data_IF_876448489790
#
_entry.id   IF_876448489790
#
_cell.length_a   1.000
_cell.length_b   1.000
_cell.length_c   1.000
_cell.angle_alpha   90.00
_cell.angle_beta   90.00
_cell.angle_gamma   90.00
#
_symmetry.space_group_name_H-M   'P 1'
#
loop_
_entity.id
_entity.type
_entity.pdbx_description
1 polymer ?
#
# COMPACT_ATOMS: atom_id res chain seq x y z
N UNK A 1 -19.37 -13.26 -50.30
CA UNK A 1 -18.14 -12.54 -49.75
C UNK A 1 -17.94 -12.02 -48.22
N UNK A 2 -18.48 -10.42 -48.71
CA UNK A 2 -18.38 -9.67 -47.64
C UNK A 2 -18.62 -10.54 -45.78
N UNK A 3 -19.70 -11.00 -45.96
CA UNK A 3 -20.19 -11.35 -44.65
C UNK A 3 -19.24 -12.59 -44.21
N UNK A 4 -18.46 -13.06 -44.50
CA UNK A 4 -17.15 -14.02 -44.59
C UNK A 4 -16.00 -13.14 -44.18
N UNK A 5 -15.79 -12.16 -44.60
CA UNK A 5 -14.44 -11.70 -44.35
C UNK A 5 -14.79 -10.48 -43.00
N UNK A 6 -16.17 -9.86 -42.53
CA UNK A 6 -16.53 -9.35 -41.42
C UNK A 6 -16.25 -10.47 -40.28
N UNK A 7 -16.60 -11.20 -40.57
CA UNK A 7 -16.93 -12.82 -39.30
C UNK A 7 -15.26 -13.20 -38.83
N UNK A 8 -13.76 -13.14 -40.27
CA UNK A 8 -13.08 -13.82 -39.36
C UNK A 8 -11.93 -12.52 -39.30
N UNK A 9 -12.44 -11.25 -39.42
CA UNK A 9 -11.95 -10.18 -38.94
C UNK A 9 -12.21 -9.86 -37.53
N UNK A 10 -13.38 -10.34 -37.27
CA UNK A 10 -14.17 -10.20 -35.71
C UNK A 10 -13.41 -11.32 -35.12
N UNK A 11 -13.10 -12.63 -35.30
CA UNK A 11 -12.84 -13.52 -34.77
C UNK A 11 -10.88 -13.24 -34.31
N UNK A 12 -10.26 -12.60 -35.71
CA UNK A 12 -8.92 -11.89 -35.74
C UNK A 12 -8.91 -10.71 -34.11
N UNK A 13 -9.65 -10.27 -34.40
CA UNK A 13 -9.94 -8.74 -32.96
C UNK A 13 -10.28 -9.39 -31.88
N UNK A 14 -10.96 -10.54 -31.88
CA UNK A 14 -11.36 -11.01 -30.92
C UNK A 14 -9.67 -12.38 -30.12
N UNK A 15 -9.38 -12.76 -30.68
CA UNK A 15 -8.18 -13.26 -30.71
C UNK A 15 -6.50 -12.38 -30.47
N UNK A 16 -6.52 -11.05 -30.93
CA UNK A 16 -5.62 -10.62 -30.74
C UNK A 16 -6.00 -9.76 -29.32
N UNK A 17 -6.91 -9.88 -28.73
CA UNK A 17 -7.67 -8.50 -27.70
C UNK A 17 -7.70 -9.98 -26.42
N UNK A 18 -7.60 -11.19 -26.29
CA UNK A 18 -7.63 -12.38 -25.69
C UNK A 18 -6.09 -12.52 -25.56
N UNK A 19 -4.85 -12.13 -26.99
CA UNK A 19 -3.72 -12.02 -26.36
C UNK A 19 -3.43 -11.29 -25.67
N UNK A 20 -3.75 -9.88 -25.54
CA UNK A 20 -3.33 -8.64 -24.96
C UNK A 20 -3.73 -8.99 -23.24
N UNK A 21 -4.48 -9.75 -22.92
CA UNK A 21 -4.92 -10.08 -21.64
C UNK A 21 -4.24 -11.05 -20.72
N UNK A 22 -3.37 -11.66 -21.56
CA UNK A 22 -2.14 -12.44 -21.17
C UNK A 22 -1.31 -11.27 -20.62
N UNK A 23 -1.03 -10.88 -19.39
CA UNK A 23 -0.32 -9.67 -18.60
C UNK A 23 1.26 -10.37 -19.08
N UNK A 24 2.22 -9.43 -19.65
CA UNK A 24 3.28 -9.63 -19.32
C UNK A 24 3.51 -10.48 -18.09
N UNK A 25 4.12 -11.76 -18.53
CA UNK A 25 4.32 -12.90 -17.16
C UNK A 25 5.63 -11.41 -16.85
N UNK A 26 5.46 -10.88 -15.47
CA UNK A 26 6.25 -10.48 -14.41
C UNK A 26 7.45 -11.60 -14.55
N UNK A 27 8.60 -10.63 -14.99
CA UNK A 27 10.24 -11.41 -14.19
C UNK A 27 10.33 -11.19 -12.69
N UNK A 28 10.26 -11.90 -12.10
CA UNK A 28 10.52 -11.85 -10.47
C UNK A 28 12.37 -12.27 -10.27
N UNK A 29 12.89 -12.31 -11.27
CA UNK A 29 14.60 -12.62 -11.60
C UNK A 29 15.42 -11.22 -10.53
N UNK A 30 16.20 -11.67 -9.86
CA UNK A 30 17.19 -10.54 -9.06
C UNK A 30 16.21 -9.63 -8.44
N UNK A 31 14.96 -10.02 -8.48
CA UNK A 31 14.17 -8.73 -7.62
C UNK A 31 14.19 -8.70 -6.32
N UNK A 32 14.10 -7.99 -5.06
CA UNK A 32 14.16 -7.80 -4.21
C UNK A 32 12.53 -7.03 -3.36
N UNK A 33 12.03 -7.74 -2.29
CA UNK A 33 11.04 -7.00 -2.38
C UNK A 33 11.01 -6.59 -0.16
N UNK A 34 10.64 -5.67 0.00
CA UNK A 34 11.07 -5.14 1.07
C UNK A 34 9.20 -5.42 1.80
N UNK A 35 9.46 -5.81 3.10
CA UNK A 35 8.07 -5.91 3.87
C UNK A 35 7.48 -4.21 4.10
N UNK A 36 6.87 -3.66 3.77
CA UNK A 36 6.72 -2.14 3.69
C UNK A 36 4.87 -2.25 4.65
N UNK A 37 3.91 -3.13 4.83
CA UNK A 37 2.83 -3.29 5.73
C UNK A 37 2.33 -4.63 6.07
N UNK A 38 2.14 -4.89 7.40
CA UNK A 38 1.49 -5.68 7.64
C UNK A 38 0.14 -5.42 8.64
N UNK A 39 -0.92 -5.93 7.71
CA UNK A 39 -2.52 -6.09 8.21
C UNK A 39 -2.97 -7.20 9.09
N UNK A 40 -3.13 -6.89 10.40
CA UNK A 40 -3.31 -8.05 11.35
C UNK A 40 -4.84 -7.89 11.60
N UNK A 41 -4.99 -8.90 11.75
CA UNK A 41 -6.83 -10.21 11.86
C UNK A 41 -7.95 -9.08 12.59
N UNK A 42 -6.78 -9.12 13.92
CA UNK A 42 -7.61 -7.79 14.57
C UNK A 42 -7.91 -6.27 14.60
N UNK A 43 -7.41 -5.55 13.21
CA UNK A 43 -7.47 -4.22 12.84
C UNK A 43 -6.21 -3.55 13.15
N UNK A 44 -5.17 -4.35 13.51
CA UNK A 44 -3.91 -3.41 14.05
C UNK A 44 -3.67 -3.11 12.44
N UNK A 45 -2.26 -2.17 12.06
CA UNK A 45 -1.74 -1.65 10.77
C UNK A 45 -0.54 -1.64 11.36
N UNK A 46 0.89 -2.38 10.95
CA UNK A 46 1.76 -1.64 11.05
C UNK A 46 2.57 -1.21 9.43
N UNK A 47 3.06 -0.31 9.60
CA UNK A 47 4.25 0.25 8.88
C UNK A 47 5.45 -0.04 9.01
N UNK A 48 6.44 -0.48 8.11
CA UNK A 48 7.83 -0.90 7.82
C UNK A 48 8.83 -0.04 7.27
N UNK A 49 9.91 0.55 8.12
CA UNK A 49 10.67 0.93 7.48
C UNK A 49 11.84 0.46 6.85
N UNK A 50 13.03 1.01 5.55
CA UNK A 50 13.69 0.00 5.02
C UNK A 50 14.87 -0.52 6.13
N UNK A 51 15.14 0.60 7.13
CA UNK A 51 15.79 0.13 8.66
C UNK A 51 15.01 -0.76 9.48
N UNK A 52 13.86 -0.78 9.65
CA UNK A 52 12.92 -1.91 10.14
C UNK A 52 13.48 -2.81 11.13
N UNK A 53 14.05 -2.55 12.74
CA UNK A 53 14.05 -4.39 13.24
C UNK A 53 13.14 -5.44 13.12
N UNK A 54 12.37 -4.85 12.40
CA UNK A 54 11.72 -5.85 12.88
C UNK A 54 10.93 -5.66 10.53
N UNK A 55 10.28 -6.58 10.39
CA UNK A 55 9.35 -6.89 9.02
C UNK A 55 10.54 -8.26 8.11
N UNK A 56 10.24 -7.92 6.77
CA UNK A 56 10.77 -9.28 6.26
C UNK A 56 11.54 -8.44 4.92
N UNK A 57 12.38 -9.29 4.38
CA UNK A 57 12.90 -8.98 2.70
C UNK A 57 12.84 -10.28 1.86
N UNK A 58 12.47 -10.04 0.85
CA UNK A 58 12.25 -11.39 -0.12
C UNK A 58 13.16 -11.06 -0.99
N UNK A 59 14.26 -12.10 -1.56
CA UNK A 59 15.07 -11.83 -2.44
C UNK A 59 14.98 -12.87 -3.33
N UNK A 60 14.19 -13.04 -4.69
CA UNK A 60 14.38 -13.93 -5.72
C UNK A 60 15.40 -13.49 -6.51
N UNK A 61 16.15 -14.69 -6.44
CA UNK A 61 17.19 -15.55 -7.00
C UNK A 61 17.41 -15.76 -8.59
N UNK A 62 18.09 -16.25 -9.15
CA UNK A 62 18.28 -16.80 -10.26
C UNK A 62 17.88 -18.20 -9.84
N UNK A 63 17.62 -18.74 -11.53
CA UNK A 63 17.54 -20.52 -11.06
C UNK A 63 15.96 -20.84 -9.98
N UNK A 64 15.72 -20.11 -9.41
CA UNK A 64 14.08 -20.21 -8.74
C UNK A 64 14.76 -20.37 -7.35
N UNK A 65 15.77 -20.21 -6.85
CA UNK A 65 16.31 -19.24 -5.55
C UNK A 65 15.84 -18.32 -5.00
N UNK A 66 15.12 -18.29 -3.75
CA UNK A 66 14.38 -17.39 -2.67
C UNK A 66 15.12 -17.80 -1.84
N UNK A 67 16.08 -16.45 -1.01
CA UNK A 67 16.31 -15.88 0.41
C UNK A 67 14.76 -15.24 0.99
N UNK A 68 14.50 -15.49 2.41
CA UNK A 68 14.02 -14.96 3.08
C UNK A 68 14.56 -14.24 4.36
N UNK A 69 14.69 -13.11 4.72
CA UNK A 69 15.52 -12.28 5.65
C UNK A 69 14.69 -11.94 7.03
N UNK A 70 14.38 -11.97 7.98
CA UNK A 70 13.45 -11.70 9.12
C UNK A 70 14.47 -11.08 10.01
N UNK A 71 14.39 -10.63 10.91
CA UNK A 71 14.97 -9.88 12.37
C UNK A 71 14.37 -10.85 13.46
N UNK A 72 15.14 -11.05 14.27
CA UNK A 72 15.03 -11.67 15.45
C UNK A 72 14.62 -10.50 16.51
N UNK A 73 13.56 -10.45 16.92
CA UNK A 73 13.22 -9.40 18.19
C UNK A 73 14.07 -9.36 18.93
N UNK A 74 14.77 -9.80 20.04
CA UNK A 74 15.32 -9.99 21.09
C UNK A 74 16.93 -9.88 20.60
N UNK A 75 17.33 -9.88 19.63
CA UNK A 75 18.68 -9.72 19.51
C UNK A 75 18.99 -8.64 18.16
N UNK A 76 18.15 -8.54 17.74
CA UNK A 76 18.45 -7.13 16.43
C UNK A 76 19.11 -8.13 14.83
N UNK A 77 18.91 -9.35 15.42
CA UNK A 77 19.95 -9.94 14.03
C UNK A 77 19.21 -10.60 13.13
N UNK A 78 20.02 -10.12 11.62
CA UNK A 78 19.40 -10.46 10.90
C UNK A 78 19.38 -12.55 10.24
N UNK A 79 18.12 -13.09 10.12
CA UNK A 79 18.38 -14.57 9.84
C UNK A 79 18.08 -14.65 8.37
N UNK A 80 18.52 -15.45 7.67
CA UNK A 80 18.19 -16.01 6.13
C UNK A 80 17.27 -17.19 6.04
N UNK A 81 16.26 -17.52 5.53
CA UNK A 81 15.95 -18.98 5.13
C UNK A 81 16.03 -18.58 3.80
N UNK A 82 16.39 -20.27 3.11
CA UNK A 82 17.00 -20.56 1.60
C UNK A 82 15.27 -21.30 1.63
N UNK A 83 15.32 -20.57 0.34
CA UNK A 83 14.05 -21.10 -0.18
C UNK A 83 13.76 -21.42 -1.54
N UNK A 84 12.81 -21.98 -2.49
CA UNK A 84 12.59 -21.84 -3.88
C UNK A 84 11.43 -21.04 -4.22
N UNK A 85 11.47 -20.58 -5.67
CA UNK A 85 10.26 -20.12 -5.80
C UNK A 85 9.72 -20.22 -7.15
N UNK A 86 9.20 -20.60 -7.62
CA UNK A 86 8.57 -20.45 -8.92
C UNK A 86 6.59 -19.97 -9.38
N UNK A 87 6.50 -19.55 -10.49
CA UNK A 87 5.30 -19.32 -11.43
C UNK A 87 4.70 -20.30 -11.54
N UNK A 88 3.52 -20.83 -11.15
CA UNK A 88 2.58 -21.78 -11.56
C UNK A 88 0.95 -21.36 -11.65
N UNK A 89 0.57 -21.34 -13.19
CA UNK A 89 -0.86 -21.21 -12.94
C UNK A 89 -1.13 -19.59 -12.94
N UNK A 90 -0.09 -18.71 -13.31
CA UNK A 90 0.07 -17.63 -13.16
C UNK A 90 0.17 -16.77 -11.60
N UNK A 91 0.55 -18.08 -10.80
CA UNK A 91 0.64 -18.00 -9.10
C UNK A 91 2.19 -17.74 -9.06
N UNK A 92 2.77 -16.63 -8.09
CA UNK A 92 3.91 -16.80 -7.78
C UNK A 92 3.69 -17.26 -6.36
N UNK A 93 5.22 -18.46 -5.77
CA UNK A 93 5.07 -19.48 -4.99
C UNK A 93 6.75 -19.54 -4.37
N UNK A 94 6.54 -19.17 -2.84
CA UNK A 94 7.51 -19.82 -2.71
C UNK A 94 7.70 -21.45 -1.73
N UNK A 95 8.67 -21.77 -2.39
CA UNK A 95 8.42 -23.15 -1.50
C UNK A 95 9.73 -23.70 -1.10
N UNK A 96 9.27 -23.96 0.10
CA UNK A 96 10.17 -24.59 1.43
C UNK A 96 10.59 -25.68 0.82
N UNK A 97 11.56 -26.23 1.60
CA UNK A 97 12.86 -27.73 1.61
C UNK A 97 11.81 -29.16 1.25
N UNK A 98 10.37 -29.12 2.51
CA UNK A 98 9.59 -30.11 2.83
C UNK A 98 8.66 -29.94 1.44
N UNK A 99 9.16 -29.12 0.60
CA UNK A 99 7.48 -28.60 -0.76
C UNK A 99 6.69 -27.97 0.05
N UNK A 100 6.24 -28.09 0.39
CA UNK A 100 5.27 -27.02 1.11
C UNK A 100 5.46 -25.67 0.66
N UNK A 101 4.71 -25.05 0.07
CA UNK A 101 4.28 -23.61 -0.55
C UNK A 101 3.92 -22.64 0.38
N UNK A 102 4.24 -21.21 0.16
CA UNK A 102 3.33 -19.97 0.56
C UNK A 102 3.66 -19.21 -0.96
N UNK A 103 1.80 -19.24 -1.40
CA UNK A 103 1.29 -18.11 -2.37
C UNK A 103 1.77 -16.86 -2.11
N UNK A 104 1.89 -15.80 -3.22
CA UNK A 104 2.23 -15.22 -3.24
C UNK A 104 1.30 -13.91 -3.96
N UNK A 105 0.26 -13.23 -3.44
CA UNK A 105 -0.52 -12.83 -4.58
C UNK A 105 0.25 -11.41 -5.00
N UNK A 106 0.06 -10.88 -6.61
CA UNK A 106 0.68 -10.09 -6.92
C UNK A 106 -0.43 -9.27 -7.61
N UNK A 107 0.19 -7.61 -6.96
CA UNK A 107 -1.11 -6.61 -7.52
C UNK A 107 -0.03 -5.69 -8.50
N UNK A 108 0.61 -5.74 -9.59
CA UNK A 108 1.56 -5.19 -10.25
C UNK A 108 2.53 -4.66 -9.00
N UNK A 109 2.74 -3.94 -8.54
CA UNK A 109 4.21 -3.22 -7.81
C UNK A 109 4.33 -3.67 -5.90
N UNK A 110 2.94 -4.42 -5.98
CA UNK A 110 3.06 -4.81 -4.56
C UNK A 110 2.16 -6.63 -4.92
N UNK A 111 3.09 -7.04 -3.68
CA UNK A 111 3.27 -8.28 -3.83
C UNK A 111 2.49 -8.85 -1.91
N UNK A 112 1.68 -9.69 -1.81
CA UNK A 112 1.30 -9.81 -0.89
C UNK A 112 1.25 -11.35 -0.09
N UNK A 113 1.68 -11.52 1.00
CA UNK A 113 1.22 -13.17 1.73
C UNK A 113 0.72 -12.91 2.93
N UNK A 114 -0.22 -13.95 2.89
CA UNK A 114 -0.89 -14.43 4.09
C UNK A 114 -0.40 -15.41 4.74
N UNK A 115 -0.09 -14.78 6.22
CA UNK A 115 1.07 -15.19 7.44
C UNK A 115 0.12 -15.88 8.52
N UNK A 116 -1.32 -16.54 7.94
CA UNK A 116 -2.63 -16.53 8.73
C UNK A 116 -2.84 -16.18 9.66
N UNK A 117 -2.63 -14.99 10.66
CA UNK A 117 -2.88 -14.03 11.37
C UNK A 117 -2.93 -12.94 10.97
N UNK A 118 -2.13 -12.79 10.12
CA UNK A 118 -1.71 -11.31 8.80
C UNK A 118 -1.43 -11.31 7.60
N UNK A 119 -2.13 -10.26 7.10
CA UNK A 119 -1.51 -10.42 5.29
C UNK A 119 0.05 -8.82 5.50
N UNK A 120 1.22 -9.81 4.69
CA UNK A 120 2.12 -9.07 4.72
C UNK A 120 2.23 -8.61 3.48
N UNK A 121 2.62 -7.21 2.85
CA UNK A 121 2.87 -6.36 1.84
C UNK A 121 4.22 -6.20 1.78
N UNK A 122 4.55 -6.03 0.68
CA UNK A 122 5.85 -5.91 0.11
C UNK A 122 5.88 -5.19 -1.31
N UNK A 123 6.93 -4.58 -1.26
CA UNK A 123 7.23 -3.42 -2.59
C UNK A 123 8.48 -3.52 -3.11
N UNK A 124 8.81 -3.48 -4.02
CA UNK A 124 10.56 -3.47 -4.62
C UNK A 124 10.96 -2.25 -4.30
N UNK A 125 10.40 -0.90 -3.44
CA UNK A 125 11.16 -0.18 -3.29
C UNK A 125 10.76 -0.24 -1.50
N UNK A 126 12.24 -0.20 -0.67
CA UNK A 126 11.90 -0.27 1.05
C UNK A 126 11.46 0.75 1.46
N UNK A 127 10.63 0.98 2.46
CA UNK A 127 9.53 1.38 2.95
C UNK A 127 10.65 2.34 3.65
N UNK A 128 9.60 4.13 4.23
CA UNK A 128 10.67 4.97 4.36
C UNK A 128 11.96 4.87 5.29
N UNK A 129 12.30 5.57 5.14
CA UNK A 129 14.02 6.07 6.03
C UNK A 129 13.39 6.52 7.61
N UNK A 130 14.64 6.20 8.32
CA UNK A 130 13.63 6.92 9.49
C UNK A 130 13.79 5.94 10.85
N UNK A 131 14.67 5.21 10.30
CA UNK A 131 14.88 3.89 11.83
C UNK A 131 13.72 3.10 12.30
N UNK A 132 13.41 3.05 13.17
CA UNK A 132 12.51 2.02 13.66
C UNK A 132 11.33 2.89 13.60
N UNK A 133 11.16 3.74 12.92
CA UNK A 133 9.60 4.39 12.87
C UNK A 133 8.44 3.78 12.49
N UNK A 134 8.03 3.22 13.01
CA UNK A 134 6.83 2.31 13.51
C UNK A 134 5.52 3.19 13.50
N UNK A 135 4.58 3.19 12.74
CA UNK A 135 3.21 3.51 12.94
C UNK A 135 2.19 2.72 13.26
N UNK A 136 1.58 2.56 14.87
CA UNK A 136 1.08 1.43 14.78
C UNK A 136 -0.76 2.03 14.50
N UNK A 137 -1.75 1.38 13.57
CA UNK A 137 -2.98 1.71 13.95
C UNK A 137 -3.47 0.85 14.76
N UNK A 138 -4.50 1.23 15.29
CA UNK A 138 -5.65 0.59 16.34
C UNK A 138 -6.86 0.45 15.65
N UNK A 139 -7.57 -0.51 15.68
CA UNK A 139 -9.04 -0.86 15.47
C UNK A 139 -9.85 0.49 15.70
N UNK A 140 -10.75 1.04 14.62
CA UNK A 140 -11.47 1.66 15.34
C UNK A 140 -13.47 0.77 15.44
N UNK A 141 -14.00 1.19 16.58
CA UNK A 141 -14.79 0.34 16.54
C UNK A 141 -15.92 1.27 15.98
N UNK A 142 -16.07 2.71 15.45
CA UNK A 142 -17.27 3.17 14.68
C UNK A 142 -16.57 4.45 14.07
N UNK A 143 -17.49 4.90 12.54
CA UNK A 143 -16.84 5.87 12.31
C UNK A 143 -16.74 7.32 13.13
N UNK A 144 -17.38 7.35 13.72
CA UNK A 144 -17.63 8.47 15.36
C UNK A 144 -16.47 8.52 15.59
N UNK A 145 -15.30 8.03 16.10
CA UNK A 145 -13.99 7.95 16.40
C UNK A 145 -13.11 8.95 15.24
N UNK A 146 -13.52 8.92 14.19
CA UNK A 146 -12.97 9.79 13.30
C UNK A 146 -13.41 11.57 13.33
N UNK A 147 -14.40 11.49 13.93
CA UNK A 147 -15.27 12.72 13.95
C UNK A 147 -14.27 14.03 14.22
N UNK A 148 -14.03 14.86 13.84
CA UNK A 148 -12.92 15.97 14.22
C UNK A 148 -12.59 16.78 13.17
N UNK A 149 -12.09 17.72 13.38
CA UNK A 149 -11.05 18.20 12.72
C UNK A 149 -9.35 17.63 12.79
N UNK A 150 -8.77 16.97 12.10
CA UNK A 150 -7.66 16.77 11.53
C UNK A 150 -6.48 17.44 11.48
N UNK A 151 -5.33 18.38 11.65
CA UNK A 151 -4.08 18.83 10.59
C UNK A 151 -3.07 18.36 10.12
N UNK A 152 -3.32 18.25 9.02
CA UNK A 152 -1.73 17.58 8.26
C UNK A 152 -0.47 18.12 8.98
N UNK A 153 0.46 16.62 9.49
CA UNK A 153 1.45 16.74 10.38
C UNK A 153 2.87 16.87 9.12
N UNK A 154 2.46 15.96 8.77
CA UNK A 154 3.56 14.59 7.95
C UNK A 154 3.70 14.20 6.77
N UNK A 155 4.10 13.98 5.51
CA UNK A 155 3.94 13.45 4.81
C UNK A 155 5.08 12.43 4.23
N UNK A 156 4.43 11.11 4.23
CA UNK A 156 5.29 10.05 4.15
C UNK A 156 5.49 9.18 2.74
N UNK A 157 6.54 9.71 1.74
CA UNK A 157 6.84 8.91 0.11
C UNK A 157 7.32 7.26 0.72
N UNK A 158 6.45 6.75 0.23
CA UNK A 158 7.16 5.19 1.11
C UNK A 158 8.23 4.95 0.07
N UNK A 159 7.75 5.06 -1.16
CA UNK A 159 8.64 4.14 -2.22
C UNK A 159 10.04 5.01 -2.59
N UNK A 160 10.14 6.37 -2.21
CA UNK A 160 10.86 7.45 -2.00
C UNK A 160 12.14 7.41 -0.91
N UNK A 161 11.57 6.76 0.59
CA UNK A 161 11.86 7.08 1.70
C UNK A 161 12.23 8.02 2.29
N UNK A 162 11.49 9.27 1.41
CA UNK A 162 11.30 10.74 2.36
C UNK A 162 10.11 10.66 3.50
N UNK A 163 10.55 11.42 4.22
CA UNK A 163 9.45 12.28 5.29
C UNK A 163 9.39 13.00 4.89
N UNK A 164 8.67 14.12 4.69
CA UNK A 164 8.05 15.61 4.75
C UNK A 164 7.36 16.29 6.24
N UNK A 165 7.99 16.87 6.83
CA UNK A 165 6.97 17.79 7.52
C UNK A 165 6.30 18.73 6.95
N UNK A 166 5.20 18.61 7.54
CA UNK A 166 3.82 19.57 6.64
C UNK A 166 4.13 21.22 6.79
N UNK A 167 4.61 21.57 8.53
CA UNK A 167 5.29 23.18 8.76
C UNK A 167 6.19 23.41 7.87
N UNK A 168 7.41 22.38 7.58
CA UNK A 168 8.45 22.80 6.73
C UNK A 168 8.10 23.11 5.79
N UNK A 169 7.45 22.38 4.90
CA UNK A 169 7.11 22.39 3.53
C UNK A 169 5.99 23.35 3.33
N UNK A 170 5.69 24.30 4.18
CA UNK A 170 4.27 25.15 3.88
C UNK A 170 3.36 24.88 3.36
N UNK A 171 2.85 23.74 3.40
CA UNK A 171 1.48 22.39 2.91
C UNK A 171 0.88 22.54 4.13
N UNK A 172 -0.57 23.47 4.25
CA UNK A 172 -1.02 23.42 5.28
C UNK A 172 -3.05 23.02 4.62
N UNK A 173 -3.27 21.78 5.50
CA UNK A 173 -4.27 20.90 4.91
C UNK A 173 -4.81 20.39 6.28
N UNK A 174 -6.21 20.69 6.33
CA UNK A 174 -7.10 20.01 7.38
C UNK A 174 -8.11 18.87 6.91
N UNK A 175 -8.58 18.00 7.52
CA UNK A 175 -9.28 16.62 7.07
C UNK A 175 -10.90 17.21 8.31
N UNK A 176 -12.02 17.55 7.63
CA UNK A 176 -13.46 17.04 8.53
C UNK A 176 -13.97 16.03 8.45
N UNK A 177 -13.80 15.12 9.37
CA UNK A 177 -14.92 13.94 9.31
C UNK A 177 -16.25 14.26 10.14
N UNK A 178 -16.83 13.69 9.07
CA UNK A 178 -18.73 13.66 9.35
C UNK A 178 -19.39 13.05 9.05
N UNK A 179 -20.60 12.62 8.80
CA UNK A 179 -21.53 11.35 9.06
C UNK A 179 -21.61 11.03 7.40
N UNK A 180 -20.66 9.83 6.95
CA UNK A 180 -20.35 9.63 5.58
C UNK A 180 -19.66 10.49 4.72
N UNK A 181 -19.20 11.50 5.41
CA UNK A 181 -18.07 12.26 4.28
C UNK A 181 -16.73 12.80 4.95
N UNK A 182 -15.84 13.37 4.29
CA UNK A 182 -15.10 14.20 4.58
C UNK A 182 -14.85 15.37 3.78
N UNK A 183 -14.66 16.17 4.58
CA UNK A 183 -13.88 17.66 4.00
C UNK A 183 -13.24 18.27 4.10
N UNK A 184 -11.70 17.89 3.04
CA UNK A 184 -10.02 18.33 2.87
C UNK A 184 -10.72 20.14 2.92
N UNK A 185 -9.98 20.76 3.32
CA UNK A 185 -9.49 22.06 3.22
C UNK A 185 -8.22 22.20 3.14
N UNK A 186 -7.82 23.13 2.27
CA UNK A 186 -6.12 23.10 1.80
C UNK A 186 -6.16 24.53 1.14
N UNK A 187 -5.09 25.12 1.75
CA UNK A 187 -4.50 26.17 1.66
C UNK A 187 -3.17 26.46 0.17
N UNK A 188 -4.11 27.13 -0.39
CA UNK A 188 -2.95 27.59 -2.07
C UNK A 188 -2.37 28.65 -1.65
N UNK A 189 -0.92 28.35 -1.77
CA UNK A 189 -0.54 29.72 -1.70
C UNK A 189 -0.08 30.70 -2.73
N UNK A 190 -0.06 29.85 -3.75
CA UNK A 190 -0.38 31.05 -5.02
C UNK A 190 -1.41 31.99 -5.28
N UNK A 191 -2.76 31.66 -5.10
CA UNK A 191 -3.72 31.85 -5.14
C UNK A 191 -4.38 32.65 -3.36
N UNK A 192 -3.74 32.25 -2.47
CA UNK A 192 -3.71 32.79 -1.23
C UNK A 192 -5.04 32.51 -0.76
N UNK A 193 -5.26 31.49 -0.95
CA UNK A 193 -7.19 31.20 -0.73
C UNK A 193 -6.83 29.48 -0.31
N UNK A 194 -8.04 29.35 0.70
CA UNK A 194 -8.42 28.39 0.89
C UNK A 194 -9.47 27.69 0.38
N UNK A 195 -9.53 26.26 -0.49
CA UNK A 195 -10.30 25.31 -0.51
C UNK A 195 -10.83 24.57 -0.18
N UNK A 196 -11.98 24.38 -0.62
CA UNK A 196 -12.59 22.83 0.46
C UNK A 196 -13.36 21.87 -0.90
N UNK A 197 -12.59 20.90 -0.30
CA UNK A 197 -12.97 19.78 -1.25
C UNK A 197 -13.77 18.71 -0.45
N UNK A 198 -15.14 18.22 -1.17
CA UNK A 198 -16.22 17.17 -0.18
C UNK A 198 -16.09 15.70 -0.59
N UNK A 199 -15.82 14.58 -0.03
CA UNK A 199 -15.67 13.39 -0.48
C UNK A 199 -17.04 12.60 -0.13
N UNK A 200 -17.36 11.47 -0.67
CA UNK A 200 -18.26 10.58 0.02
C UNK A 200 -17.21 10.01 1.15
N UNK A 201 -17.54 9.01 1.89
CA UNK A 201 -16.45 8.16 2.78
C UNK A 201 -17.37 6.80 2.98
N UNK A 202 -17.06 5.70 3.28
CA UNK A 202 -17.33 4.52 4.07
C UNK A 202 -16.55 4.05 5.49
N UNK A 203 -17.21 3.55 6.54
CA UNK A 203 -16.93 2.89 7.00
C UNK A 203 -16.84 1.20 7.12
N UNK A 204 -15.61 0.96 7.55
CA UNK A 204 -15.48 -0.78 7.09
C UNK A 204 -14.46 -0.95 7.70
N UNK A 205 -14.20 -2.68 8.07
CA UNK A 205 -12.56 -3.18 8.67
C UNK A 205 -11.71 -2.00 9.27
N UNK A 206 -12.59 -1.42 10.12
CA UNK A 206 -11.95 -0.59 11.02
C UNK A 206 -11.16 0.34 10.69
N UNK A 207 -11.49 0.79 9.37
CA UNK A 207 -11.13 1.94 8.88
C UNK A 207 -12.29 2.88 7.95
N UNK A 208 -11.87 3.80 8.12
CA UNK A 208 -12.80 5.28 6.77
C UNK A 208 -11.83 4.85 5.42
N UNK A 209 -12.59 4.77 4.48
CA UNK A 209 -12.01 4.84 3.07
C UNK A 209 -12.77 5.96 1.98
N UNK A 210 -12.00 6.48 1.19
CA UNK A 210 -12.71 7.65 0.34
C UNK A 210 -12.10 7.44 -0.59
N UNK A 211 -12.96 7.35 -2.03
CA UNK A 211 -12.53 7.23 -3.06
C UNK A 211 -12.16 8.24 -3.42
N UNK A 212 -11.31 8.80 -4.23
CA UNK A 212 -10.53 9.89 -4.79
C UNK A 212 -10.68 9.83 -6.35
N UNK A 213 -11.13 10.56 -7.22
CA UNK A 213 -10.60 10.98 -8.67
C UNK A 213 -10.26 11.83 -8.94
N UNK A 214 -8.94 11.49 -9.38
CA UNK A 214 -7.68 11.80 -9.94
C UNK A 214 -8.37 12.69 -11.56
N UNK A 215 -7.47 14.00 -11.70
CA UNK A 215 -7.70 14.46 -13.27
C UNK A 215 -7.68 14.17 -14.21
N UNK A 216 -6.24 12.75 -13.95
CA UNK A 216 -5.87 12.16 -15.10
C UNK A 216 -6.85 10.90 -15.18
N UNK A 217 -7.97 10.76 -14.55
CA UNK A 217 -9.03 9.62 -14.54
C UNK A 217 -8.57 8.48 -14.10
N UNK A 218 -7.66 8.40 -13.16
CA UNK A 218 -7.20 7.11 -12.28
C UNK A 218 -8.09 7.44 -10.98
N UNK A 219 -8.47 6.25 -10.67
CA UNK A 219 -9.18 5.97 -9.43
C UNK A 219 -8.63 5.60 -8.22
N UNK A 220 -8.09 6.24 -7.12
CA UNK A 220 -7.51 5.79 -6.07
C UNK A 220 -8.37 5.67 -4.66
N UNK A 221 -8.33 4.71 -3.73
CA UNK A 221 -8.59 4.98 -2.82
C UNK A 221 -7.78 5.32 -1.62
N UNK A 222 -8.48 6.14 -0.28
CA UNK A 222 -7.58 6.44 0.56
C UNK A 222 -8.08 5.78 1.86
N UNK A 223 -7.23 5.67 2.70
CA UNK A 223 -8.01 4.71 3.84
C UNK A 223 -6.98 5.54 4.92
N UNK A 224 -7.79 5.75 5.82
CA UNK A 224 -8.07 6.97 6.95
C UNK A 224 -7.67 5.40 8.66
N UNK A 225 -6.45 5.28 9.21
CA UNK A 225 -6.60 4.52 10.32
C UNK A 225 -6.16 5.41 11.62
N UNK A 226 -6.70 5.33 12.68
CA UNK A 226 -6.28 6.21 14.50
C UNK A 226 -5.47 5.33 14.43
N UNK A 227 -4.16 6.05 15.22
CA UNK A 227 -2.83 5.41 15.24
C UNK A 227 -2.90 5.53 16.69
N UNK A 228 -2.34 4.53 17.75
CA UNK A 228 -1.38 4.46 19.22
C UNK A 228 -1.45 5.63 20.00
N UNK A 229 -0.80 6.43 19.60
CA UNK A 229 -0.42 7.94 19.81
C UNK A 229 -1.25 8.79 19.45
N UNK A 230 -2.84 8.61 19.00
CA UNK A 230 -4.05 9.55 18.96
C UNK A 230 -4.05 10.14 17.81
N UNK A 231 -3.15 10.34 16.79
CA UNK A 231 -3.18 10.97 15.53
C UNK A 231 -3.85 10.09 14.53
N UNK A 232 -3.73 10.37 13.68
CA UNK A 232 -4.57 9.81 12.00
C UNK A 232 -3.62 9.63 10.65
N UNK A 233 -3.50 8.39 10.48
CA UNK A 233 -3.09 7.63 9.49
C UNK A 233 -3.54 7.98 8.36
N UNK A 234 -3.41 8.41 7.02
CA UNK A 234 -4.02 8.22 5.73
C UNK A 234 -3.38 7.38 4.65
N UNK A 235 -3.70 6.42 3.92
CA UNK A 235 -2.27 5.63 3.39
C UNK A 235 -3.40 5.53 1.55
N UNK A 236 -2.71 6.38 1.00
CA UNK A 236 -3.05 6.29 -0.53
C UNK A 236 -2.07 5.74 -1.32
N UNK A 237 -2.63 4.66 -2.04
CA UNK A 237 -1.58 3.85 -3.20
C UNK A 237 -1.68 4.66 -4.74
N UNK A 238 -1.00 5.61 -4.88
CA UNK A 238 -0.40 5.91 -6.28
C UNK A 238 0.08 5.20 -7.11
N UNK A 239 0.08 5.16 -8.54
CA UNK A 239 0.85 5.36 -9.51
C UNK A 239 2.32 5.39 -8.71
N UNK A 240 3.47 4.52 -8.67
CA UNK A 240 4.63 4.60 -8.53
C UNK A 240 4.78 4.65 -6.82
N UNK A 241 3.98 4.32 -5.81
CA UNK A 241 4.23 3.99 -5.14
C UNK A 241 3.39 4.28 -3.76
N UNK A 242 3.23 4.10 -2.29
CA UNK A 242 2.33 4.58 -1.40
C UNK A 242 2.81 5.76 -0.96
N UNK A 243 1.76 6.69 -1.01
CA UNK A 243 1.90 7.86 0.32
C UNK A 243 0.95 7.68 1.52
N UNK A 244 1.75 8.22 2.48
CA UNK A 244 0.92 7.90 4.08
C UNK A 244 1.42 9.51 4.26
N UNK A 245 -0.08 9.76 4.76
CA UNK A 245 0.01 11.31 5.46
C UNK A 245 -0.34 10.71 6.95
N UNK A 246 -0.26 11.58 7.64
CA UNK A 246 -0.13 11.84 8.97
C UNK A 246 -0.49 12.99 9.73
N UNK A 247 -1.88 12.98 10.37
CA UNK A 247 -2.38 14.09 10.76
C UNK A 247 -2.53 13.97 12.38
N UNK A 248 -2.54 15.49 13.24
CA UNK A 248 -3.37 15.64 14.59
C UNK A 248 -4.31 16.19 15.11
N UNK A 249 -4.97 15.79 16.12
CA UNK A 249 -6.34 16.45 16.17
C UNK A 249 -5.71 18.01 16.43
N UNK A 250 -7.17 19.04 15.88
CA UNK A 250 -6.94 20.00 15.82
C UNK A 250 -7.76 20.40 16.74
N UNK A 251 -7.50 21.01 18.15
CA UNK A 251 -8.32 21.86 18.81
C UNK A 251 -8.07 23.05 18.64
N UNK A 252 -9.12 23.77 18.00
CA UNK A 252 -9.29 25.43 18.13
C UNK A 252 -9.10 26.22 19.00
#
# INVERSE_FOLDING_TARGET
MMKKLIALLAVLILTLTAAAAFGEETDYTGTTWYMIREDMTNGSVYLYSANATKGMTIVMGEDGNAEIYTWAPNNNQKYGYAMNWDVQDGQLRLIASDSSFIPLENDGDELTMNMGNSIAHFSREPGTEGGNARLTAIPAESAGEFHGVWRLSKIIYAGAGITVDADQAQVTSTLSFEDGAIVESSYDPVSGQWGDVRYDCTFEDHAVTMPVKMDDGQDYVSEFRLLDDGSLMEIMKVNGGTIVRVYVRHNP
#
